data_IF_268020298291
#
_entry.id   IF_268020298291
#
_cell.length_a   1.000
_cell.length_b   1.000
_cell.length_c   1.000
_cell.angle_alpha   90.00
_cell.angle_beta   90.00
_cell.angle_gamma   90.00
#
_symmetry.space_group_name_H-M   'P 1'
#
loop_
_entity.id
_entity.type
_entity.pdbx_description
1 polymer ?
#
# COMPACT_ATOMS: atom_id res chain seq x y z
N UNK A 1 13.61 4.18 1.45
CA UNK A 1 14.91 5.18 2.09
C UNK A 1 13.60 5.88 3.03
N UNK A 2 14.03 5.92 4.37
CA UNK A 2 12.89 7.40 4.66
C UNK A 2 13.57 8.91 4.83
N UNK A 3 12.82 9.84 4.66
CA UNK A 3 13.65 11.17 4.52
C UNK A 3 14.33 11.47 5.69
N UNK A 4 15.44 11.89 5.20
CA UNK A 4 16.75 12.75 5.95
C UNK A 4 16.40 13.59 6.56
N UNK A 5 17.15 14.36 7.32
CA UNK A 5 16.81 15.75 8.38
C UNK A 5 17.67 16.42 8.54
N UNK A 6 17.88 18.06 8.41
CA UNK A 6 18.66 17.92 8.84
C UNK A 6 18.98 18.64 10.82
N UNK A 7 17.96 18.25 11.31
CA UNK A 7 18.02 18.16 12.28
C UNK A 7 19.22 17.19 13.17
N UNK A 8 19.50 16.19 12.44
CA UNK A 8 20.32 14.67 12.71
C UNK A 8 21.25 14.86 11.68
N UNK A 9 21.91 15.42 10.81
CA UNK A 9 23.21 16.62 10.05
C UNK A 9 22.71 15.01 8.89
N UNK A 10 21.70 14.59 8.47
CA UNK A 10 21.80 13.79 7.23
C UNK A 10 22.24 12.53 7.53
N UNK A 11 22.29 12.35 8.54
CA UNK A 11 23.00 11.05 9.25
C UNK A 11 22.38 9.76 9.80
N UNK A 12 21.00 9.81 9.74
CA UNK A 12 19.82 8.91 10.37
C UNK A 12 19.66 8.11 8.80
N UNK A 13 20.21 7.19 7.86
CA UNK A 13 19.83 6.78 7.29
C UNK A 13 18.87 5.61 7.31
N UNK A 14 17.61 5.87 7.06
CA UNK A 14 16.61 4.51 7.56
C UNK A 14 15.75 3.87 6.51
N UNK A 15 15.92 2.59 6.62
CA UNK A 15 15.20 1.92 5.82
C UNK A 15 14.19 1.03 6.03
N UNK A 16 12.90 1.22 5.61
CA UNK A 16 11.86 0.84 5.91
C UNK A 16 11.06 -0.42 5.13
N UNK A 17 10.84 -1.71 5.56
CA UNK A 17 10.28 -2.78 4.85
C UNK A 17 9.01 -3.40 5.64
N UNK A 18 7.81 -3.22 4.55
CA UNK A 18 6.51 -3.95 5.13
C UNK A 18 6.09 -4.72 4.49
N UNK A 19 5.31 -5.78 5.08
CA UNK A 19 4.70 -7.12 4.91
C UNK A 19 5.60 -7.42 3.52
N UNK A 20 4.44 -8.14 2.80
CA UNK A 20 4.85 -9.00 1.52
C UNK A 20 4.69 -10.37 1.78
N UNK A 21 4.58 -11.33 0.44
CA UNK A 21 4.06 -12.66 0.71
C UNK A 21 4.48 -13.56 1.72
N UNK A 22 3.59 -14.87 2.00
CA UNK A 22 4.65 -15.67 3.05
C UNK A 22 5.89 -16.50 1.94
N UNK A 23 6.70 -16.44 2.78
CA UNK A 23 7.55 -17.86 2.09
C UNK A 23 6.93 -18.91 0.94
N UNK A 24 7.66 -19.38 -0.35
CA UNK A 24 6.86 -20.51 -1.00
C UNK A 24 4.97 -20.06 -1.25
N UNK A 25 4.47 -18.78 -0.86
CA UNK A 25 2.73 -18.12 -1.59
C UNK A 25 2.76 -18.42 -3.23
N UNK A 26 3.70 -18.08 -3.51
CA UNK A 26 3.83 -18.03 -4.98
C UNK A 26 3.85 -19.39 -5.79
N UNK A 27 4.67 -20.51 -5.07
CA UNK A 27 4.79 -21.54 -5.80
C UNK A 27 3.60 -22.34 -5.30
N UNK A 28 2.66 -21.95 -4.20
CA UNK A 28 1.69 -23.06 -3.91
C UNK A 28 0.13 -21.69 -3.57
N UNK A 29 -0.18 -21.31 -5.10
CA UNK A 29 -1.25 -19.83 -4.93
C UNK A 29 -2.21 -20.76 -4.20
N UNK A 30 -2.44 -21.89 -4.15
CA UNK A 30 -4.52 -22.28 -3.51
C UNK A 30 -4.25 -22.39 -2.34
N UNK A 31 -2.63 -22.59 -1.43
CA UNK A 31 -2.52 -22.50 -0.04
C UNK A 31 -3.59 -21.36 0.48
N UNK A 32 -3.07 -20.43 -0.14
CA UNK A 32 -3.45 -18.52 0.31
C UNK A 32 -2.90 -18.05 1.80
N UNK A 33 -1.60 -18.45 1.87
CA UNK A 33 -0.79 -18.02 3.14
C UNK A 33 -1.16 -16.71 3.36
N UNK A 34 -1.34 -16.57 4.93
CA UNK A 34 -1.15 -15.51 5.57
C UNK A 34 0.35 -14.34 5.15
N UNK A 35 -0.35 -13.61 4.21
CA UNK A 35 0.65 -12.46 3.96
C UNK A 35 1.03 -11.83 5.47
N UNK A 36 2.69 -11.30 5.52
CA UNK A 36 3.35 -10.59 6.26
C UNK A 36 2.30 -8.98 6.90
N UNK A 37 2.26 -9.01 7.79
CA UNK A 37 1.90 -7.67 8.65
C UNK A 37 3.09 -7.33 9.68
N UNK A 38 4.64 -7.40 9.40
CA UNK A 38 5.90 -7.01 9.74
C UNK A 38 6.36 -6.23 9.01
N UNK A 39 6.45 -4.72 9.71
CA UNK A 39 7.21 -3.89 9.39
C UNK A 39 8.34 -3.56 10.01
N UNK A 40 9.88 -3.80 9.58
CA UNK A 40 10.50 -4.08 10.02
C UNK A 40 11.48 -2.18 9.26
N UNK A 41 12.04 -1.44 10.30
CA UNK A 41 13.11 -0.17 10.44
C UNK A 41 14.50 -0.92 10.49
N UNK A 42 15.63 -0.10 9.78
CA UNK A 42 16.92 -0.61 9.78
C UNK A 42 17.55 0.79 9.33
N UNK A 43 18.94 1.46 10.33
CA UNK A 43 19.87 2.09 9.89
C UNK A 43 21.04 1.21 9.58
N UNK A 44 20.73 0.75 8.35
CA UNK A 44 22.11 0.05 7.57
C UNK A 44 23.52 1.01 7.73
N UNK A 45 23.52 2.04 8.23
CA UNK A 45 25.37 2.66 8.21
C UNK A 45 25.69 2.68 9.66
N UNK A 46 24.38 2.29 10.97
CA UNK A 46 24.75 2.12 12.29
C UNK A 46 26.25 0.98 12.08
N UNK A 47 26.76 1.11 13.49
CA UNK A 47 28.08 0.66 13.46
C UNK A 47 27.78 -0.62 13.84
N UNK A 48 26.42 -1.06 14.51
CA UNK A 48 25.79 -2.07 14.28
C UNK A 48 24.59 -2.03 14.04
N UNK A 49 24.13 -2.42 12.89
CA UNK A 49 22.92 -2.18 12.26
C UNK A 49 21.94 -3.20 13.26
N UNK A 50 20.45 -3.05 13.73
CA UNK A 50 18.91 -3.35 14.43
C UNK A 50 18.45 -3.34 13.57
N UNK A 51 17.26 -4.54 13.27
CA UNK A 51 15.89 -4.27 13.15
C UNK A 51 15.09 -3.75 13.83
N UNK A 52 14.21 -2.77 13.80
CA UNK A 52 13.14 -2.50 14.85
C UNK A 52 12.10 -2.61 14.44
N UNK A 53 11.13 -3.44 14.71
CA UNK A 53 9.92 -4.32 14.25
C UNK A 53 9.08 -3.64 15.04
N UNK A 54 7.40 -3.57 13.97
CA UNK A 54 6.53 -3.29 14.50
C UNK A 54 5.21 -3.68 13.49
N UNK A 55 3.99 -3.75 14.10
CA UNK A 55 3.52 -5.03 13.70
C UNK A 55 1.81 -4.00 12.77
N UNK A 56 1.90 -4.14 11.69
CA UNK A 56 0.81 -3.58 10.88
C UNK A 56 -0.94 -3.79 11.30
N UNK A 57 -1.80 -3.15 11.75
CA UNK A 57 -2.89 -3.91 11.98
C UNK A 57 -3.36 -4.29 10.60
N UNK A 58 -2.80 -5.27 9.63
CA UNK A 58 -3.53 -5.56 8.67
C UNK A 58 -2.37 -6.07 7.65
N UNK A 59 -2.41 -7.10 7.23
CA UNK A 59 -1.11 -8.10 6.89
C UNK A 59 -1.59 -7.48 5.25
N UNK A 60 -0.29 -7.60 4.48
CA UNK A 60 -0.57 -7.14 3.32
C UNK A 60 0.63 -7.44 2.12
N UNK A 61 0.52 -8.10 1.10
CA UNK A 61 1.11 -8.22 -0.22
C UNK A 61 0.37 -7.34 -1.24
N UNK A 62 1.53 -7.10 -2.17
CA UNK A 62 1.16 -6.58 -3.35
C UNK A 62 1.09 -4.71 -2.93
N UNK A 63 1.31 -4.23 -1.49
CA UNK A 63 1.13 -2.95 -0.83
C UNK A 63 2.28 -1.84 -1.84
N UNK A 64 1.80 -0.68 -2.10
CA UNK A 64 2.78 0.52 -2.37
C UNK A 64 2.88 0.95 -1.17
N UNK A 65 4.10 1.81 -0.95
CA UNK A 65 4.67 2.91 0.29
C UNK A 65 5.55 4.37 -0.32
N UNK A 66 4.23 5.07 -0.17
CA UNK A 66 4.46 6.28 -0.45
C UNK A 66 5.10 7.37 0.51
N UNK A 67 6.24 7.89 0.37
CA UNK A 67 6.77 8.73 1.22
C UNK A 67 5.58 9.96 1.05
N UNK A 68 5.59 10.99 2.21
CA UNK A 68 4.86 11.98 2.44
C UNK A 68 5.17 13.32 2.58
N UNK A 69 4.94 14.27 2.48
CA UNK A 69 5.39 15.52 2.83
C UNK A 69 5.52 15.82 3.97
N UNK A 70 5.05 15.02 4.71
CA UNK A 70 4.67 15.32 6.39
C UNK A 70 6.26 14.51 7.38
N UNK A 71 6.64 13.31 6.22
CA UNK A 71 7.76 12.37 6.46
C UNK A 71 7.23 11.19 6.84
N UNK A 72 5.67 10.67 6.66
CA UNK A 72 5.44 9.40 6.85
C UNK A 72 5.42 8.63 5.99
N UNK A 73 4.88 7.49 6.11
CA UNK A 73 4.98 6.50 4.94
C UNK A 73 3.08 6.51 4.73
N UNK A 74 2.56 6.47 3.70
CA UNK A 74 1.37 5.94 3.29
C UNK A 74 1.30 4.49 2.71
N UNK A 75 0.39 3.53 3.50
CA UNK A 75 1.06 1.98 3.27
C UNK A 75 -0.54 1.83 2.22
N UNK A 76 -0.57 1.06 1.11
CA UNK A 76 -2.02 1.27 0.50
C UNK A 76 -1.99 -0.23 0.09
N UNK A 77 -2.97 -0.29 -1.36
CA UNK A 77 -3.20 -1.57 -2.14
C UNK A 77 -2.69 -3.28 -1.43
N UNK A 78 -3.33 -3.87 -2.06
CA UNK A 78 -3.33 -5.11 -2.28
C UNK A 78 -3.74 -5.84 -1.27
N UNK A 79 -3.61 -7.34 -0.60
CA UNK A 79 -4.37 -8.67 -0.34
C UNK A 79 -3.65 -8.70 1.04
N UNK A 80 -4.27 -9.57 1.85
CA UNK A 80 -4.23 -9.87 3.26
C UNK A 80 -3.47 -11.60 3.05
N UNK A 81 -3.70 -11.95 2.02
CA UNK A 81 -3.44 -13.40 1.74
C UNK A 81 -2.75 -13.83 0.33
N UNK A 82 -1.65 -14.69 0.32
CA UNK A 82 -1.44 -14.99 -1.26
C UNK A 82 -0.14 -14.08 -1.68
N UNK A 83 -0.24 -14.39 -2.63
CA UNK A 83 1.24 -13.84 -3.55
C UNK A 83 0.86 -12.67 -4.40
N UNK A 84 1.71 -12.06 -5.26
CA UNK A 84 1.43 -11.41 -6.26
C UNK A 84 1.54 -12.51 -7.76
N UNK A 85 0.26 -12.10 -8.39
CA UNK A 85 0.38 -13.11 -9.31
C UNK A 85 -1.53 -13.05 -10.18
N UNK A 86 -1.58 -13.53 -10.83
CA UNK A 86 -3.23 -13.18 -11.36
C UNK A 86 -3.81 -14.66 -10.47
N UNK A 87 -4.86 -14.68 -10.17
CA UNK A 87 -5.69 -15.34 -9.08
C UNK A 87 -5.15 -15.34 -8.09
N UNK A 88 -3.78 -15.49 -7.77
CA UNK A 88 -2.66 -15.57 -6.20
C UNK A 88 -3.22 -15.23 -5.21
N UNK A 89 -4.00 -14.33 -4.95
CA UNK A 89 -4.32 -13.56 -3.71
C UNK A 89 -5.79 -12.97 -3.54
N UNK A 90 -6.06 -13.43 -2.10
CA UNK A 90 -7.46 -13.18 -1.67
C UNK A 90 -7.63 -12.31 -0.18
N UNK A 91 -8.53 -12.13 -0.23
CA UNK A 91 -8.95 -10.99 1.07
C UNK A 91 -8.51 -9.78 1.05
N UNK A 92 -8.78 -9.21 0.23
CA UNK A 92 -8.68 -7.42 -0.08
C UNK A 92 -8.65 -6.82 0.98
N UNK A 93 -7.31 -5.64 0.70
CA UNK A 93 -7.08 -4.58 2.13
C UNK A 93 -7.57 -3.12 1.30
N UNK A 94 -8.30 -3.04 1.63
CA UNK A 94 -9.13 -1.27 1.26
C UNK A 94 -9.06 -0.26 1.54
N UNK A 95 -8.16 -0.59 2.97
CA UNK A 95 -8.14 0.68 4.45
C UNK A 95 -6.23 0.64 3.95
N UNK A 96 -6.05 1.74 3.75
CA UNK A 96 -4.62 2.48 3.76
C UNK A 96 -4.11 2.54 5.20
N UNK A 97 -2.57 2.41 5.59
CA UNK A 97 -2.31 2.58 6.77
C UNK A 97 -1.23 3.63 6.78
N UNK A 98 -1.26 4.86 7.91
CA UNK A 98 0.12 5.62 7.98
C UNK A 98 0.94 5.20 9.02
N UNK A 99 1.86 5.05 8.77
CA UNK A 99 3.27 4.54 9.15
C UNK A 99 3.77 6.08 9.40
N UNK A 100 4.24 6.78 10.99
CA UNK A 100 5.16 7.56 11.35
C UNK A 100 5.93 7.33 12.31
N UNK A 101 7.08 7.87 11.15
CA UNK A 101 9.04 7.39 11.61
C UNK A 101 9.14 8.09 13.35
N UNK A 102 8.67 9.00 13.54
CA UNK A 102 8.67 9.64 14.65
C UNK A 102 7.85 9.44 15.82
N UNK A 103 6.92 9.02 15.53
CA UNK A 103 5.57 8.10 16.78
C UNK A 103 6.92 7.05 17.29
N UNK A 104 6.35 7.25 18.98
CA UNK A 104 6.59 6.12 19.81
C UNK A 104 6.08 4.95 19.18
N UNK A 105 6.96 3.81 19.59
CA UNK A 105 6.72 2.46 19.40
C UNK A 105 5.21 1.81 19.59
N UNK A 106 4.75 0.98 18.23
CA UNK A 106 2.92 0.69 19.39
C UNK A 106 2.52 1.95 18.43
N UNK A 107 2.33 3.08 18.60
CA UNK A 107 1.77 4.60 18.48
C UNK A 107 1.84 5.63 16.75
N UNK A 108 3.01 4.09 16.05
CA UNK A 108 3.44 4.33 14.83
C UNK A 108 2.87 4.33 13.64
N UNK A 109 1.64 3.13 13.70
CA UNK A 109 0.67 3.45 12.64
C UNK A 109 -0.71 3.46 12.64
N UNK A 110 -1.13 3.96 12.12
CA UNK A 110 -2.53 4.21 12.10
C UNK A 110 -3.37 4.02 11.24
N UNK A 111 -4.67 3.52 10.91
CA UNK A 111 -5.35 2.69 9.87
C UNK A 111 -6.31 3.98 9.15
N UNK A 112 -6.01 4.44 8.52
CA UNK A 112 -6.77 5.46 7.46
C UNK A 112 -8.40 4.75 6.91
N UNK A 113 -9.29 5.61 6.10
CA UNK A 113 -10.54 5.33 5.79
C UNK A 113 -10.14 4.58 4.02
N UNK A 114 -10.90 3.77 4.04
CA UNK A 114 -10.91 2.78 2.97
C UNK A 114 -11.78 3.21 1.87
N UNK A 115 -11.43 2.80 0.45
CA UNK A 115 -12.04 3.32 -0.65
C UNK A 115 -13.96 2.35 -0.78
N UNK A 116 -13.66 0.90 -0.33
CA UNK A 116 -14.37 -0.92 -0.79
C UNK A 116 -13.79 -1.10 -2.23
N UNK A 117 -12.72 0.02 -3.12
CA UNK A 117 -12.14 -0.57 -4.64
C UNK A 117 -11.15 -1.64 -4.42
N UNK A 118 -11.10 -2.61 -4.99
CA UNK A 118 -10.05 -3.51 -4.82
C UNK A 118 -8.94 -2.91 -6.12
N UNK A 119 -7.81 -2.72 -5.42
CA UNK A 119 -6.25 -2.22 -5.64
C UNK A 119 -5.60 -3.23 -5.18
N UNK A 120 -5.39 -4.46 -6.59
CA UNK A 120 -4.21 -5.80 -6.46
C UNK A 120 -3.48 -5.49 -7.15
N UNK A 121 -3.12 -6.70 -7.72
CA UNK A 121 -1.64 -7.01 -8.51
C UNK A 121 -2.05 -6.16 -9.51
N UNK A 122 -0.73 -5.47 -9.85
CA UNK A 122 -0.86 -4.36 -11.02
C UNK A 122 -1.78 -2.71 -10.69
N UNK A 123 -2.31 -3.03 -9.40
CA UNK A 123 -2.26 -1.66 -9.03
C UNK A 123 -1.12 -0.16 -8.88
N UNK A 124 -1.39 0.91 -8.48
CA UNK A 124 -0.17 1.49 -8.73
C UNK A 124 -0.65 2.77 -7.47
N UNK A 125 0.36 3.35 -7.25
CA UNK A 125 -0.32 4.57 -6.02
C UNK A 125 1.09 5.51 -6.17
N UNK A 126 0.81 6.78 -6.54
CA UNK A 126 1.83 8.12 -6.36
C UNK A 126 1.54 8.91 -5.86
N UNK A 127 2.72 9.91 -5.34
CA UNK A 127 2.51 11.35 -4.38
C UNK A 127 2.21 12.37 -5.65
N UNK A 128 1.21 12.73 -5.75
CA UNK A 128 0.94 14.52 -6.65
C UNK A 128 1.71 15.51 -5.97
N UNK A 129 2.04 16.71 -6.98
CA UNK A 129 2.70 17.76 -6.24
C UNK A 129 1.80 18.60 -5.09
N UNK A 130 0.38 18.48 -5.38
CA UNK A 130 -0.28 18.81 -4.36
C UNK A 130 -0.47 18.09 -2.83
N UNK A 131 0.07 16.98 -2.53
CA UNK A 131 0.21 16.09 -1.63
C UNK A 131 -0.66 14.91 -1.41
N UNK A 132 -1.77 15.10 -2.48
CA UNK A 132 -2.97 14.32 -2.51
C UNK A 132 -2.34 12.94 -2.87
N UNK A 133 -2.62 11.63 -3.24
CA UNK A 133 -1.73 10.17 -3.77
C UNK A 133 -3.03 9.73 -5.18
N UNK A 134 -2.37 9.73 -5.91
CA UNK A 134 -2.91 9.18 -7.23
C UNK A 134 -2.94 7.28 -7.18
N UNK A 135 -4.21 6.82 -7.31
CA UNK A 135 -4.31 5.34 -6.69
C UNK A 135 -5.17 4.93 -8.18
N UNK A 136 -4.37 3.50 -9.34
CA UNK A 136 -4.78 3.49 -10.25
C UNK A 136 -4.66 1.81 -10.27
N UNK A 137 -5.51 1.28 -11.40
CA UNK A 137 -5.67 -0.17 -11.72
C UNK A 137 -6.14 -1.03 -10.74
N UNK A 138 -6.51 -2.25 -11.51
CA UNK A 138 -5.87 -3.53 -10.55
C UNK A 138 -6.06 -4.49 -11.74
N UNK A 139 -5.58 -5.78 -11.45
CA UNK A 139 -5.65 -6.52 -12.28
C UNK A 139 -6.12 -7.22 -13.14
N UNK A 140 -5.48 -6.62 -14.45
CA UNK A 140 -5.34 -6.33 -16.27
C UNK A 140 -5.70 -7.81 -16.86
N UNK A 141 -5.24 -9.20 -16.18
CA UNK A 141 -5.27 -10.05 -16.23
C UNK A 141 -4.49 -10.53 -17.47
N UNK A 142 -4.36 -11.88 -18.37
CA UNK A 142 -4.02 -11.54 -20.31
C UNK A 142 -5.67 -11.22 -20.64
N UNK A 143 -6.68 -10.70 -20.14
CA UNK A 143 -7.46 -10.20 -21.02
C UNK A 143 -8.45 -9.48 -19.64
N UNK A 144 -8.91 -7.86 -20.03
CA UNK A 144 -9.30 -7.29 -19.12
C UNK A 144 -10.76 -8.19 -19.08
N UNK A 145 -10.61 -8.49 -17.59
CA UNK A 145 -11.74 -9.71 -16.84
C UNK A 145 -13.03 -8.50 -16.17
N UNK A 146 -13.89 -8.31 -16.57
CA UNK A 146 -15.33 -6.91 -15.70
C UNK A 146 -15.84 -7.69 -14.57
N UNK A 147 -15.97 -9.35 -14.75
CA UNK A 147 -16.66 -9.92 -13.76
C UNK A 147 -15.63 -10.91 -13.74
N UNK A 148 -15.94 -11.18 -12.36
CA UNK A 148 -14.85 -11.91 -11.28
C UNK A 148 -14.95 -11.24 -9.83
N UNK A 149 -14.10 -12.27 -8.46
CA UNK A 149 -14.01 -11.44 -7.62
C UNK A 149 -13.38 -10.22 -7.73
N UNK A 150 -12.34 -9.47 -8.40
CA UNK A 150 -11.25 -8.81 -8.64
C UNK A 150 -11.40 -8.39 -9.98
N UNK A 151 -12.32 -7.95 -10.53
CA UNK A 151 -12.62 -7.57 -12.08
C UNK A 151 -11.62 -6.53 -12.26
N UNK A 152 -10.59 -6.48 -13.59
CA UNK A 152 -9.86 -5.48 -14.17
C UNK A 152 -10.56 -3.70 -13.59
N UNK A 153 -9.53 -3.24 -13.02
CA UNK A 153 -10.13 -1.56 -12.06
C UNK A 153 -9.33 -0.78 -13.17
N UNK A 154 -10.30 0.17 -14.01
CA UNK A 154 -9.61 1.12 -14.95
C UNK A 154 -9.99 2.30 -14.43
N UNK A 155 -10.45 2.57 -12.83
CA UNK A 155 -10.17 4.15 -12.65
C UNK A 155 -9.42 4.65 -12.00
N UNK A 156 -8.76 5.80 -11.88
CA UNK A 156 -8.24 6.39 -11.15
C UNK A 156 -9.06 6.97 -10.37
N UNK A 157 -8.56 6.77 -8.82
CA UNK A 157 -9.11 8.07 -7.81
C UNK A 157 -7.91 8.22 -7.02
N UNK A 158 -8.24 9.57 -6.14
CA UNK A 158 -7.30 10.34 -5.38
C UNK A 158 -7.78 10.57 -3.93
N UNK A 159 -6.85 9.70 -3.52
CA UNK A 159 -6.52 9.66 -1.93
C UNK A 159 -6.31 11.14 -1.34
N UNK A 160 -7.38 11.62 -0.84
CA UNK A 160 -6.89 12.70 0.14
C UNK A 160 -6.92 12.16 1.70
N UNK A 161 -5.62 12.29 1.92
CA UNK A 161 -4.76 11.95 3.53
C UNK A 161 -4.67 13.27 4.29
N UNK A 162 -5.53 13.70 5.45
CA UNK A 162 -4.79 15.09 5.62
C UNK A 162 -4.27 14.23 7.34
N UNK A 163 -3.20 15.24 7.31
CA UNK A 163 -2.37 14.77 8.61
C UNK A 163 -3.05 15.16 10.13
N UNK A 164 -4.17 15.30 9.85
CA UNK A 164 -4.90 16.21 11.24
C UNK A 164 -5.77 15.07 11.97
N UNK A 165 -5.76 14.09 10.97
CA UNK A 165 -6.58 12.67 11.85
C UNK A 165 -8.09 13.08 11.56
N UNK A 166 -8.51 13.85 10.78
CA UNK A 166 -9.87 14.05 10.61
C UNK A 166 -10.28 12.90 9.08
N UNK A 167 -11.41 12.01 9.03
CA UNK A 167 -11.71 11.03 8.13
C UNK A 167 -11.75 12.35 7.26
N UNK A 168 -11.84 12.28 5.83
CA UNK A 168 -12.48 12.73 4.94
C UNK A 168 -12.91 11.74 3.33
N UNK A 169 -14.06 11.80 2.71
CA UNK A 169 -14.31 11.89 1.33
C UNK A 169 -13.32 11.30 0.05
N UNK A 170 -13.45 10.44 -0.47
CA UNK A 170 -13.00 10.43 -1.66
C UNK A 170 -13.42 11.21 -2.53
N UNK A 171 -12.53 11.95 -3.08
CA UNK A 171 -13.31 13.43 -4.06
C UNK A 171 -12.82 12.60 -5.85
N UNK A 172 -14.07 12.58 -6.97
CA UNK A 172 -14.44 12.84 -7.95
C UNK A 172 -13.07 12.06 -8.93
N UNK A 173 -14.23 10.72 -9.36
CA UNK A 173 -13.89 9.83 -10.54
C UNK A 173 -13.86 10.58 -11.50
N UNK A 174 -12.45 10.51 -12.13
CA UNK A 174 -12.55 10.73 -14.03
C UNK A 174 -12.14 9.16 -14.76
N UNK A 175 -13.37 9.10 -15.11
CA UNK A 175 -13.80 7.51 -15.97
C UNK A 175 -14.69 8.02 -16.51
N UNK A 176 -14.42 8.06 -17.67
CA UNK A 176 -15.75 7.34 -18.72
C UNK A 176 -15.38 5.92 -18.82
N UNK A 177 -16.13 5.19 -18.78
CA UNK A 177 -16.67 3.75 -19.36
C UNK A 177 -16.75 4.12 -20.29
N UNK A 178 -16.02 3.50 -21.07
CA UNK A 178 -15.88 2.89 -22.60
C UNK A 178 -16.93 2.14 -23.07
N UNK A 179 -17.86 2.42 -22.91
CA UNK A 179 -19.36 1.25 -23.42
C UNK A 179 -19.27 1.18 -25.00
N UNK A 180 -18.80 -0.18 -25.21
CA UNK A 180 -18.84 -0.79 -26.05
C UNK A 180 -20.22 -0.83 -26.56
N UNK A 181 -21.08 -0.42 -26.97
CA UNK A 181 -21.94 -0.03 -28.24
C UNK A 181 -22.12 -1.95 -29.39
N UNK A 182 -23.18 -2.73 -28.68
CA UNK A 182 -23.05 -3.78 -29.23
C UNK A 182 -23.51 -3.24 -31.04
N UNK A 183 -23.80 -4.28 -32.01
CA UNK A 183 -24.01 -4.08 -33.31
C UNK A 183 -25.68 -3.30 -33.13
#
# INVERSE_FOLDING_TARGET
>A
MLPLTAADNYEGVEVLVCGGAAEGAYNNPTAQYDALNTCGRINPLAGTPRWATETMPQRRTMGDMILVPTGGVIIINGASKGSQGWGFASDLVCTPVLYSPRAAVGRCLQTLAGSGIPRMCNSTANLLADGRILVAGSSTHWFNTVNGEFPTELTIDLLIWAATGLSWPWAERSGTAMHSRPP
#
